data_IF_677956295779
#
_entry.id   IF_677956295779
#
_cell.length_a   1.000
_cell.length_b   1.000
_cell.length_c   1.000
_cell.angle_alpha   90.00
_cell.angle_beta   90.00
_cell.angle_gamma   90.00
#
_symmetry.space_group_name_H-M   'P 1'
#
loop_
_entity.id
_entity.type
_entity.pdbx_description
1 polymer ?
#
# COMPACT_ATOMS: atom_id res chain seq x y z
N UNK A 1 -25.25 -4.06 -4.84
CA UNK A 1 -23.85 -4.42 -4.05
C UNK A 1 -23.75 -6.03 -4.99
N UNK A 2 -22.38 -6.31 -5.25
CA UNK A 2 -21.63 -7.43 -5.91
C UNK A 2 -21.63 -8.24 -4.75
N UNK A 3 -21.58 -9.57 -4.83
CA UNK A 3 -20.37 -10.62 -4.14
C UNK A 3 -19.50 -10.96 -5.06
N UNK A 4 -18.08 -11.40 -5.09
CA UNK A 4 -17.57 -12.17 -6.22
C UNK A 4 -15.81 -12.62 -5.65
N UNK A 5 -15.71 -13.25 -6.41
CA UNK A 5 -13.45 -13.52 -5.84
C UNK A 5 -13.18 -13.22 -7.10
N UNK A 6 -11.85 -12.12 -6.98
CA UNK A 6 -11.14 -12.21 -8.46
C UNK A 6 -9.67 -12.55 -7.61
N UNK A 7 -9.30 -13.73 -8.57
CA UNK A 7 -7.75 -14.16 -8.32
C UNK A 7 -7.13 -13.85 -9.09
N UNK A 8 -5.59 -13.99 -9.10
CA UNK A 8 -4.51 -13.36 -9.26
C UNK A 8 -3.49 -14.89 -9.22
N UNK A 9 -3.29 -15.55 -10.42
CA UNK A 9 -2.49 -16.75 -9.64
C UNK A 9 -1.44 -16.64 -10.93
N UNK A 10 -0.21 -17.34 -10.64
CA UNK A 10 0.95 -17.98 -11.77
C UNK A 10 1.13 -19.21 -11.26
N UNK A 11 1.87 -19.70 -12.06
CA UNK A 11 2.50 -21.09 -11.93
C UNK A 11 4.20 -20.79 -11.19
N UNK A 12 4.49 -21.61 -9.95
CA UNK A 12 6.03 -21.33 -9.11
C UNK A 12 6.08 -22.35 -8.68
N UNK A 13 7.42 -22.76 -9.21
CA UNK A 13 7.56 -24.38 -8.55
C UNK A 13 7.54 -25.44 -8.57
N UNK A 14 6.56 -25.76 -10.22
CA UNK A 14 5.05 -26.60 -10.16
C UNK A 14 3.40 -26.86 -9.23
N UNK A 15 3.84 -25.62 -8.49
CA UNK A 15 2.57 -25.05 -7.68
C UNK A 15 2.16 -23.89 -8.19
N UNK A 16 0.69 -24.12 -8.11
CA UNK A 16 -0.22 -22.78 -8.54
C UNK A 16 0.10 -21.89 -6.90
N UNK A 17 0.85 -20.60 -7.58
CA UNK A 17 1.13 -19.53 -6.35
C UNK A 17 -0.73 -18.73 -6.80
N UNK A 18 -1.44 -17.92 -5.45
CA UNK A 18 -2.42 -17.19 -6.20
C UNK A 18 -2.49 -16.00 -4.61
N UNK A 19 -3.47 -15.22 -5.37
CA UNK A 19 -3.40 -14.20 -3.91
C UNK A 19 -4.67 -14.13 -4.80
N UNK A 20 -6.02 -13.83 -3.64
CA UNK A 20 -7.86 -13.24 -4.53
C UNK A 20 -8.12 -12.29 -3.65
N UNK A 21 -9.40 -11.57 -4.45
CA UNK A 21 -10.17 -10.30 -3.87
C UNK A 21 -11.08 -10.99 -3.32
N UNK A 22 -11.89 -11.24 -1.94
CA UNK A 22 -13.23 -11.30 -1.80
C UNK A 22 -14.10 -9.74 -1.88
N UNK A 23 -14.89 -9.38 -2.89
CA UNK A 23 -15.92 -8.32 -2.50
C UNK A 23 -17.20 -9.19 -1.77
N UNK A 24 -17.42 -8.27 -1.17
CA UNK A 24 -19.12 -8.89 -0.40
C UNK A 24 -19.40 -7.60 0.61
N UNK A 25 -20.91 -7.08 -0.51
CA UNK A 25 -21.47 -5.93 -0.18
C UNK A 25 -20.95 -4.44 -0.17
N UNK A 26 -19.94 -4.71 -0.87
CA UNK A 26 -19.11 -3.40 -1.02
C UNK A 26 -17.76 -3.37 -0.33
N UNK A 27 -17.65 -4.46 0.49
CA UNK A 27 -16.29 -4.41 1.45
C UNK A 27 -15.52 -5.20 0.44
N UNK A 28 -14.05 -5.29 0.50
CA UNK A 28 -12.65 -5.96 -0.28
C UNK A 28 -12.23 -6.07 0.92
N UNK A 29 -11.54 -7.49 0.63
CA UNK A 29 -10.65 -8.13 1.56
C UNK A 29 -9.73 -8.76 0.44
N UNK A 30 -8.00 -9.02 0.88
CA UNK A 30 -6.97 -9.74 0.30
C UNK A 30 -6.86 -10.81 1.30
N UNK A 31 -7.16 -12.19 0.13
CA UNK A 31 -6.51 -13.36 1.12
C UNK A 31 -5.66 -14.11 0.74
N UNK A 32 -4.27 -14.44 1.34
CA UNK A 32 -3.16 -14.86 0.38
C UNK A 32 -4.35 -16.84 0.14
N UNK A 33 -2.94 -16.97 -1.26
CA UNK A 33 -3.42 -18.54 -1.50
C UNK A 33 -4.30 -18.66 -2.99
N UNK A 34 -4.71 -19.20 -3.10
CA UNK A 34 -5.80 -20.05 -4.15
C UNK A 34 -6.97 -19.65 -3.69
N UNK A 35 -8.23 -19.21 -4.02
CA UNK A 35 -9.85 -19.51 -3.19
C UNK A 35 -9.87 -20.93 -3.14
N UNK A 36 -10.48 -21.24 -1.92
CA UNK A 36 -11.72 -22.60 -2.21
C UNK A 36 -12.51 -22.84 -2.91
N UNK A 37 -13.44 -21.81 -3.25
CA UNK A 37 -14.44 -21.80 -3.96
C UNK A 37 -14.19 -21.09 -5.40
N UNK A 38 -15.06 -21.18 -6.34
CA UNK A 38 -14.41 -21.15 -7.57
C UNK A 38 -14.60 -19.43 -8.07
N UNK A 39 -13.69 -18.85 -8.45
CA UNK A 39 -13.42 -17.48 -8.46
C UNK A 39 -14.13 -17.19 -9.84
N UNK A 40 -15.36 -15.71 -9.31
CA UNK A 40 -15.70 -15.27 -10.62
C UNK A 40 -14.88 -14.84 -11.81
N UNK A 41 -13.89 -14.21 -11.70
CA UNK A 41 -12.78 -14.15 -12.72
C UNK A 41 -11.45 -14.70 -12.14
N UNK A 42 -10.51 -15.12 -12.81
CA UNK A 42 -9.24 -15.57 -12.65
C UNK A 42 -8.14 -14.40 -13.76
N UNK A 43 -7.20 -14.22 -13.09
CA UNK A 43 -6.60 -13.90 -14.11
C UNK A 43 -5.56 -14.33 -13.57
N UNK A 44 -5.02 -15.38 -15.12
CA UNK A 44 -3.75 -16.62 -14.86
C UNK A 44 -2.41 -15.76 -15.55
N UNK A 45 -1.55 -15.24 -15.15
CA UNK A 45 -0.12 -15.06 -15.27
C UNK A 45 0.69 -15.86 -15.52
N UNK A 46 1.79 -15.85 -16.49
CA UNK A 46 2.48 -17.09 -16.96
C UNK A 46 3.65 -17.37 -15.95
N UNK A 47 4.08 -16.52 -15.26
CA UNK A 47 4.99 -16.51 -14.28
C UNK A 47 5.24 -15.51 -13.21
N UNK A 48 5.58 -15.29 -12.45
CA UNK A 48 6.01 -14.06 -11.45
C UNK A 48 6.47 -12.85 -12.30
N UNK A 49 7.52 -12.83 -13.30
CA UNK A 49 7.98 -11.88 -13.72
C UNK A 49 6.91 -11.19 -14.71
N UNK A 50 5.83 -12.40 -15.44
CA UNK A 50 4.87 -11.78 -15.92
C UNK A 50 4.31 -10.51 -15.29
N UNK A 51 3.55 -11.29 -14.06
CA UNK A 51 2.87 -10.86 -12.94
C UNK A 51 3.66 -9.81 -12.75
N UNK A 52 4.41 -9.52 -12.26
CA UNK A 52 5.37 -8.06 -11.48
C UNK A 52 4.80 -6.81 -12.80
N UNK A 53 5.24 -7.21 -13.92
CA UNK A 53 5.72 -6.53 -15.05
C UNK A 53 4.39 -5.60 -15.71
N UNK A 54 2.89 -6.62 -15.18
CA UNK A 54 1.60 -6.21 -15.52
C UNK A 54 1.72 -4.86 -14.43
N UNK A 55 1.28 -5.47 -13.13
CA UNK A 55 1.24 -4.79 -12.20
C UNK A 55 2.33 -3.41 -11.91
N UNK A 56 3.37 -3.21 -12.27
CA UNK A 56 4.45 -2.23 -12.57
C UNK A 56 4.16 -1.43 -13.94
N UNK A 57 3.20 -2.40 -14.97
CA UNK A 57 2.98 -1.29 -16.33
C UNK A 57 4.46 -1.33 -16.67
N UNK A 58 4.62 -2.42 -17.05
CA UNK A 58 6.54 -2.15 -17.85
C UNK A 58 6.06 -3.63 -19.23
N UNK A 59 4.92 -4.49 -18.70
CA UNK A 59 4.30 -5.09 -19.74
C UNK A 59 3.31 -4.50 -20.75
N UNK A 60 2.66 -4.70 -21.86
CA UNK A 60 1.64 -4.78 -22.18
C UNK A 60 1.05 -6.25 -22.21
N UNK A 61 1.60 -6.55 -22.23
CA UNK A 61 0.66 -8.71 -21.96
C UNK A 61 0.33 -8.83 -21.22
N UNK A 62 -1.21 -8.80 -21.91
CA UNK A 62 -2.15 -9.43 -20.62
C UNK A 62 -2.05 -10.71 -20.40
N UNK A 63 -2.63 -10.80 -18.89
CA UNK A 63 -2.99 -12.41 -18.37
C UNK A 63 -3.83 -12.80 -19.01
N UNK A 64 -4.15 -14.51 -18.64
CA UNK A 64 -5.28 -15.52 -19.52
C UNK A 64 -6.04 -14.81 -18.55
N UNK A 65 -7.83 -14.82 -18.93
CA UNK A 65 -8.94 -14.49 -18.15
C UNK A 65 -9.41 -15.88 -18.31
N UNK A 66 -9.53 -16.58 -16.76
CA UNK A 66 -10.34 -17.60 -16.87
C UNK A 66 -11.60 -17.35 -15.92
N UNK A 67 -12.56 -18.02 -15.88
CA UNK A 67 -13.99 -18.39 -15.34
C UNK A 67 -14.84 -17.24 -15.46
N UNK A 68 -14.86 -16.62 -16.68
CA UNK A 68 -15.19 -15.41 -17.05
C UNK A 68 -16.86 -15.26 -17.25
N UNK A 69 -17.56 -16.09 -17.01
CA UNK A 69 -18.93 -16.08 -16.53
C UNK A 69 -19.62 -14.69 -16.33
N UNK A 70 -18.82 -13.75 -15.85
CA UNK A 70 -19.46 -12.36 -15.50
C UNK A 70 -18.46 -11.51 -15.98
N UNK A 71 -18.50 -11.26 -17.32
CA UNK A 71 -17.87 -9.88 -18.28
C UNK A 71 -17.71 -9.01 -17.26
N UNK A 72 -18.93 -8.51 -16.62
CA UNK A 72 -19.44 -7.17 -16.07
C UNK A 72 -18.36 -6.77 -14.28
N UNK A 73 -17.87 -8.15 -14.13
CA UNK A 73 -16.64 -7.80 -13.46
C UNK A 73 -15.20 -7.72 -13.74
N UNK A 74 -14.71 -8.03 -14.79
CA UNK A 74 -13.74 -8.21 -15.40
C UNK A 74 -13.18 -6.30 -16.08
N UNK A 75 -14.27 -5.60 -16.41
CA UNK A 75 -13.95 -4.30 -16.75
C UNK A 75 -13.94 -3.28 -15.50
N UNK A 76 -14.53 -3.61 -14.61
CA UNK A 76 -14.14 -2.74 -13.72
C UNK A 76 -13.23 -3.12 -12.77
N UNK A 77 -13.27 -4.33 -12.55
CA UNK A 77 -11.74 -4.78 -11.76
C UNK A 77 -10.32 -4.28 -12.66
N UNK A 78 -10.25 -4.80 -13.74
CA UNK A 78 -9.07 -3.84 -14.38
C UNK A 78 -9.10 -2.27 -14.61
N UNK A 79 -9.87 -1.91 -14.82
CA UNK A 79 -10.33 -0.71 -15.20
C UNK A 79 -9.36 -0.02 -13.33
N UNK A 80 -9.94 -0.33 -12.26
CA UNK A 80 -9.85 -0.38 -10.89
C UNK A 80 -8.12 -0.35 -10.65
N UNK A 81 -7.61 -1.40 -11.70
CA UNK A 81 -6.22 -1.80 -11.66
C UNK A 81 -5.42 -0.87 -12.04
N UNK A 82 -5.90 -0.48 -13.40
CA UNK A 82 -4.91 0.69 -14.02
C UNK A 82 -5.22 2.04 -13.29
N UNK A 83 -6.49 2.71 -12.80
CA UNK A 83 -6.10 3.77 -11.79
C UNK A 83 -5.36 3.88 -11.09
N UNK A 84 -5.35 2.44 -10.35
CA UNK A 84 -4.44 2.67 -9.07
C UNK A 84 -2.93 2.93 -9.69
N UNK A 85 -2.41 1.43 -10.32
CA UNK A 85 -1.62 2.18 -10.85
C UNK A 85 -1.10 2.99 -11.00
N UNK A 86 -1.57 3.94 -12.13
CA UNK A 86 -1.51 5.38 -12.53
C UNK A 86 -1.20 6.67 -11.46
N UNK A 87 -1.90 6.20 -10.38
CA UNK A 87 -2.20 6.97 -9.37
C UNK A 87 -1.02 6.63 -8.40
N UNK A 88 -0.14 5.60 -8.18
CA UNK A 88 0.65 5.09 -7.33
C UNK A 88 2.44 5.19 -8.11
N UNK A 89 1.89 5.40 -9.75
CA UNK A 89 3.32 5.80 -10.75
C UNK A 89 3.54 7.10 -10.66
N UNK A 90 2.43 7.55 -10.58
CA UNK A 90 2.49 9.31 -10.70
C UNK A 90 3.82 10.02 -10.31
N UNK A 91 4.23 11.18 -10.72
CA UNK A 91 5.14 12.02 -10.06
C UNK A 91 4.93 13.06 -10.08
N UNK A 92 3.59 13.48 -10.19
CA UNK A 92 2.98 14.76 -10.14
C UNK A 92 1.59 14.47 -8.91
N UNK A 93 1.41 15.92 -8.43
CA UNK A 93 0.16 15.86 -7.71
C UNK A 93 -1.05 15.65 -8.64
N UNK A 94 -2.19 15.41 -8.10
CA UNK A 94 -3.62 15.37 -9.18
C UNK A 94 -3.76 16.83 -9.11
N UNK A 95 -4.51 17.41 -9.96
CA UNK A 95 -5.12 18.58 -9.80
C UNK A 95 -6.77 19.23 -8.66
N UNK A 96 -6.99 17.71 -8.98
CA UNK A 96 -8.07 17.50 -8.07
C UNK A 96 -8.48 17.29 -6.60
N UNK A 97 -8.84 17.54 -5.46
CA UNK A 97 -8.69 17.07 -4.54
C UNK A 97 -9.49 15.75 -3.93
N UNK A 98 -10.38 15.29 -4.55
CA UNK A 98 -10.83 14.38 -4.25
C UNK A 98 -10.01 13.10 -4.73
N UNK A 99 -9.30 13.24 -5.67
CA UNK A 99 -8.14 12.43 -6.81
C UNK A 99 -6.78 12.79 -5.45
N UNK A 100 -5.96 13.47 -5.10
CA UNK A 100 -5.02 13.60 -4.36
C UNK A 100 -5.50 12.70 -2.86
N UNK A 101 -6.64 12.94 -2.29
CA UNK A 101 -7.08 12.33 -1.21
C UNK A 101 -6.56 11.29 -1.14
N UNK A 102 -7.66 10.74 -2.40
CA UNK A 102 -7.34 9.25 -2.64
C UNK A 102 -5.90 8.61 -2.64
N UNK A 103 -4.93 9.56 -3.45
CA UNK A 103 -3.53 9.13 -4.02
C UNK A 103 -2.85 9.11 -2.54
N UNK A 104 -2.84 10.03 -1.64
CA UNK A 104 -2.89 10.14 -0.26
C UNK A 104 -2.92 8.72 0.54
N UNK A 105 -4.08 8.98 0.67
CA UNK A 105 -4.74 7.00 1.10
C UNK A 105 -3.99 6.00 0.61
N UNK A 106 -4.13 5.98 -0.90
CA UNK A 106 -3.57 4.55 -0.79
C UNK A 106 -1.96 4.51 -1.03
N UNK A 107 -1.17 5.62 -0.95
CA UNK A 107 0.08 5.77 0.08
C UNK A 107 0.14 5.33 1.19
N UNK A 108 -0.56 6.01 2.49
CA UNK A 108 -0.59 6.00 3.66
C UNK A 108 -1.17 4.58 4.00
N UNK A 109 -1.82 3.80 2.75
CA UNK A 109 -1.94 2.40 3.75
C UNK A 109 -0.82 1.22 2.60
N UNK A 110 -0.37 1.81 1.74
CA UNK A 110 0.51 0.81 1.14
C UNK A 110 1.83 1.02 1.60
N UNK A 111 2.57 1.95 2.46
CA UNK A 111 3.69 2.33 3.09
C UNK A 111 3.81 1.68 4.25
N UNK A 112 3.24 1.76 5.01
CA UNK A 112 3.10 0.82 6.58
C UNK A 112 3.12 -0.52 6.66
N UNK A 113 1.79 -0.69 5.42
CA UNK A 113 1.63 -2.62 4.58
C UNK A 113 2.79 -3.03 4.24
N UNK A 114 3.86 -2.21 3.27
CA UNK A 114 4.81 -2.56 2.67
C UNK A 114 6.28 -2.70 3.80
N UNK A 115 6.40 -1.69 4.22
CA UNK A 115 7.25 -2.50 5.55
C UNK A 115 7.23 -3.66 6.55
N UNK A 116 5.85 -3.71 6.91
CA UNK A 116 5.01 -5.21 7.46
C UNK A 116 5.37 -6.65 6.20
N UNK A 117 5.33 -6.08 5.20
CA UNK A 117 5.51 -7.44 4.77
C UNK A 117 7.42 -7.49 3.99
N UNK A 118 7.98 -6.86 4.15
CA UNK A 118 9.64 -6.70 4.16
C UNK A 118 10.21 -7.22 5.44
N UNK A 119 9.38 -6.73 6.74
CA UNK A 119 9.92 -7.57 8.08
C UNK A 119 9.59 -9.11 7.92
N UNK A 120 8.03 -9.55 7.32
CA UNK A 120 7.91 -10.65 7.11
C UNK A 120 8.68 -11.86 6.29
N UNK A 121 9.29 -11.03 5.04
CA UNK A 121 10.00 -11.53 4.45
C UNK A 121 11.55 -11.68 4.40
N UNK A 122 11.88 -10.94 6.03
CA UNK A 122 12.94 -11.31 6.02
C UNK A 122 13.95 -10.06 5.56
N UNK A 123 13.74 -9.24 5.00
CA UNK A 123 14.77 -8.25 4.72
C UNK A 123 15.43 -7.59 5.70
N UNK A 124 16.78 -7.54 5.78
CA UNK A 124 17.73 -7.67 7.26
C UNK A 124 17.37 -5.84 7.82
N UNK A 125 17.62 -5.01 6.93
CA UNK A 125 17.42 -3.60 8.30
C UNK A 125 15.82 -4.02 8.86
N UNK A 126 14.55 -3.95 8.29
CA UNK A 126 13.67 -4.31 8.26
C UNK A 126 13.67 -4.97 9.70
N UNK A 127 14.29 -5.77 9.40
CA UNK A 127 14.04 -7.23 10.77
C UNK A 127 14.92 -6.80 12.19
N UNK A 128 15.66 -6.36 11.44
CA UNK A 128 16.70 -6.04 13.03
C UNK A 128 16.33 -4.68 13.62
N UNK A 129 15.53 -3.66 12.91
CA UNK A 129 14.63 -2.49 13.10
C UNK A 129 13.91 -2.91 14.30
N UNK A 130 12.86 -4.14 13.38
CA UNK A 130 11.57 -4.63 14.97
C UNK A 130 11.83 -5.12 15.41
N UNK A 131 12.77 -6.20 15.35
CA UNK A 131 13.58 -7.07 16.88
C UNK A 131 14.25 -5.86 17.82
N UNK A 132 14.65 -5.11 17.60
CA UNK A 132 15.21 -3.79 18.42
C UNK A 132 13.68 -2.84 19.15
N UNK A 133 12.79 -2.60 18.39
CA UNK A 133 11.69 -2.10 18.99
C UNK A 133 11.38 -2.26 19.29
N UNK A 134 11.15 -1.37 21.04
CA UNK A 134 9.59 -1.96 21.73
C UNK A 134 8.60 -1.91 21.00
N UNK A 135 7.31 -1.65 22.05
CA UNK A 135 5.95 -1.79 21.69
C UNK A 135 5.88 -0.12 20.89
N UNK A 136 5.56 -0.03 19.80
CA UNK A 136 5.77 1.30 19.23
C UNK A 136 4.96 0.83 17.67
N UNK A 137 4.06 2.33 17.89
CA UNK A 137 2.94 2.51 16.73
C UNK A 137 3.45 3.92 16.22
N UNK A 138 3.57 3.91 14.57
CA UNK A 138 4.17 5.55 13.83
C UNK A 138 2.79 5.64 12.83
N UNK A 139 2.43 6.54 12.87
CA UNK A 139 1.52 6.49 12.27
C UNK A 139 1.81 8.01 11.21
N UNK A 140 0.78 7.91 10.23
CA UNK A 140 0.77 9.00 8.91
C UNK A 140 -0.59 9.44 9.01
N UNK A 141 -0.85 11.20 9.11
CA UNK A 141 -1.73 11.35 9.18
C UNK A 141 -2.20 13.06 8.56
N UNK A 142 -3.14 12.81 7.93
CA UNK A 142 -3.30 14.49 7.94
C UNK A 142 -4.47 15.39 8.66
N UNK A 143 -4.30 16.04 8.47
CA UNK A 143 -5.35 17.02 9.66
C UNK A 143 -7.15 17.30 9.48
N UNK A 144 -7.56 16.96 10.18
CA UNK A 144 -8.92 16.56 9.40
C UNK A 144 -9.57 15.40 9.05
N UNK A 145 -8.80 14.60 8.52
CA UNK A 145 -8.71 13.49 7.89
C UNK A 145 -8.37 12.13 8.14
N UNK A 146 -9.08 11.99 9.05
CA UNK A 146 -8.87 10.37 10.22
C UNK A 146 -9.36 9.34 8.98
N UNK A 147 -9.93 9.71 7.73
CA UNK A 147 -9.98 8.40 7.07
C UNK A 147 -9.24 8.10 5.92
N UNK A 148 -7.84 8.57 5.92
CA UNK A 148 -6.75 8.70 5.35
C UNK A 148 -5.89 7.97 5.97
N UNK A 149 -6.00 8.42 7.15
CA UNK A 149 -4.41 7.96 8.21
C UNK A 149 -4.46 6.44 8.03
N UNK A 150 -3.01 5.98 7.98
CA UNK A 150 -2.55 4.89 8.31
C UNK A 150 -1.33 4.52 9.34
N UNK A 151 -1.23 3.30 9.76
CA UNK A 151 -0.05 2.75 11.08
C UNK A 151 0.46 2.21 10.80
N UNK A 152 2.08 1.99 11.27
CA UNK A 152 2.44 0.68 11.68
C UNK A 152 2.20 0.34 13.08
N UNK A 153 2.52 -0.81 13.67
CA UNK A 153 2.94 -1.16 14.99
C UNK A 153 3.61 -1.86 14.94
N UNK A 154 5.10 -1.72 15.30
CA UNK A 154 5.97 -2.80 15.88
C UNK A 154 6.24 -3.33 17.10
N UNK A 155 6.08 -4.73 17.87
CA UNK A 155 6.35 -5.42 18.77
C UNK A 155 6.74 -6.75 18.80
N UNK A 156 8.42 -6.70 19.39
CA UNK A 156 9.27 -7.92 19.91
C UNK A 156 9.23 -8.38 18.44
N UNK A 157 9.62 -7.78 17.37
CA UNK A 157 10.47 -8.21 16.38
C UNK A 157 8.78 -8.36 15.12
N UNK A 158 7.51 -8.66 15.66
CA UNK A 158 6.83 -8.58 14.86
C UNK A 158 5.98 -7.49 14.32
N UNK A 159 5.58 -6.81 13.37
CA UNK A 159 4.90 -5.60 12.44
C UNK A 159 3.35 -5.69 11.95
N UNK A 160 2.65 -5.12 12.17
CA UNK A 160 1.38 -5.14 11.86
C UNK A 160 0.72 -4.01 11.51
N UNK A 161 0.42 -3.13 10.15
CA UNK A 161 0.13 -2.24 9.56
C UNK A 161 -1.64 -2.19 9.81
N UNK A 162 -2.20 -1.10 9.48
CA UNK A 162 -3.53 -0.78 9.83
C UNK A 162 -3.85 0.40 9.36
N UNK A 163 -5.41 0.31 8.77
CA UNK A 163 -6.07 1.52 8.26
C UNK A 163 -6.51 2.50 8.97
N UNK A 164 -6.57 3.54 8.85
CA UNK A 164 -7.37 4.52 9.88
C UNK A 164 -6.59 5.34 10.97
N UNK A 165 -7.07 5.95 11.44
CA UNK A 165 -6.20 6.91 12.48
C UNK A 165 -6.10 5.48 14.23
N UNK A 166 -5.07 5.75 14.64
CA UNK A 166 -4.58 5.06 15.78
C UNK A 166 -5.21 5.23 16.89
N UNK A 167 -6.04 4.77 17.40
CA UNK A 167 -6.76 5.27 18.62
C UNK A 167 -6.71 4.75 20.05
N UNK A 168 -6.04 3.84 20.38
CA UNK A 168 -5.83 3.23 21.68
C UNK A 168 -5.06 3.63 22.79
N UNK A 169 -3.64 4.72 22.13
CA UNK A 169 -2.87 5.68 22.97
C UNK A 169 -2.78 6.22 21.89
N UNK A 170 -1.69 7.54 22.26
CA UNK A 170 -0.58 8.33 21.48
C UNK A 170 0.31 7.51 20.78
N UNK A 171 0.67 7.71 19.39
CA UNK A 171 1.42 7.27 18.85
C UNK A 171 2.63 7.42 18.99
N UNK A 172 3.82 6.73 18.94
CA UNK A 172 5.36 6.96 19.34
C UNK A 172 5.45 7.78 18.45
N UNK A 173 5.44 8.05 17.46
CA UNK A 173 6.00 8.16 16.36
C UNK A 173 4.62 9.13 15.41
N UNK A 174 4.47 10.34 14.91
CA UNK A 174 3.30 10.41 14.06
C UNK A 174 4.40 11.38 13.09
N UNK A 175 3.83 11.18 11.55
CA UNK A 175 4.21 12.47 10.57
C UNK A 175 2.86 12.70 10.19
N UNK A 176 2.87 13.90 10.87
CA UNK A 176 1.67 14.73 10.73
C UNK A 176 1.37 16.34 9.27
N UNK A 177 0.78 15.84 8.80
CA UNK A 177 0.82 17.02 7.45
C UNK A 177 -0.71 18.01 7.79
N UNK A 178 -0.49 18.90 7.61
CA UNK A 178 -1.94 20.09 7.31
C UNK A 178 -2.60 19.93 6.57
N UNK A 179 -2.23 19.56 5.45
CA UNK A 179 -3.02 19.33 3.84
C UNK A 179 -2.47 18.22 2.95
N UNK A 180 -3.03 18.26 2.02
CA UNK A 180 -2.72 16.85 1.37
C UNK A 180 -1.72 17.22 -0.02
N UNK A 181 -1.90 18.61 -0.01
CA UNK A 181 -0.26 18.89 -0.73
C UNK A 181 1.05 18.61 0.23
N UNK A 182 1.04 19.00 1.02
CA UNK A 182 2.26 18.55 1.96
C UNK A 182 2.73 17.21 1.97
N UNK A 183 1.32 16.69 2.22
CA UNK A 183 1.43 14.94 2.33
C UNK A 183 1.95 14.61 0.93
N UNK A 184 1.34 14.95 -0.02
CA UNK A 184 2.09 14.40 -1.56
C UNK A 184 3.43 15.28 -1.61
N UNK A 185 3.60 16.19 -1.74
CA UNK A 185 5.22 16.50 -1.85
C UNK A 185 5.93 15.97 -0.86
N UNK A 186 6.07 15.39 0.22
CA UNK A 186 7.13 14.78 0.59
C UNK A 186 6.69 13.01 -0.24
N UNK A 187 5.50 12.74 0.00
CA UNK A 187 5.36 11.25 -0.93
C UNK A 187 6.15 11.01 -2.07
N UNK A 188 5.86 12.16 -2.53
CA UNK A 188 6.74 12.31 -4.05
C UNK A 188 7.64 12.43 -4.57
N UNK A 189 8.46 12.73 -3.31
CA UNK A 189 10.01 13.47 -3.27
C UNK A 189 9.70 14.94 -4.06
N UNK A 190 8.82 15.99 -4.11
CA UNK A 190 8.59 16.87 -5.08
C UNK A 190 8.49 18.39 -4.25
N UNK A 191 8.61 18.23 -2.32
CA UNK A 191 9.02 18.88 -1.63
C UNK A 191 9.91 18.71 -0.70
N UNK A 192 10.69 19.75 -0.27
CA UNK A 192 12.06 19.50 0.59
C UNK A 192 11.15 19.63 1.99
N UNK A 193 11.45 18.57 3.01
CA UNK A 193 11.13 18.12 4.29
C UNK A 193 11.17 19.03 5.63
N UNK A 194 12.33 20.26 5.28
CA UNK A 194 12.77 20.98 6.23
C UNK A 194 12.26 22.20 5.90
N UNK A 195 11.68 22.36 4.45
CA UNK A 195 10.95 23.66 4.20
C UNK A 195 9.71 23.41 4.64
N UNK A 196 8.64 22.48 4.11
CA UNK A 196 7.87 21.72 5.44
C UNK A 196 7.33 21.86 6.68
N UNK A 197 8.70 21.48 7.15
CA UNK A 197 8.24 21.89 8.72
C UNK A 197 8.96 23.19 9.22
N UNK A 198 9.71 23.80 8.70
CA UNK A 198 9.86 25.31 8.79
C UNK A 198 8.34 26.14 8.55
N UNK A 199 7.71 25.85 7.55
CA UNK A 199 6.27 25.95 7.37
C UNK A 199 5.62 25.73 8.66
N UNK A 200 5.71 24.53 9.26
CA UNK A 200 4.77 23.81 10.11
C UNK A 200 3.78 22.97 9.53
N UNK A 201 4.06 22.75 8.09
CA UNK A 201 2.93 21.89 6.87
C UNK A 201 3.11 20.56 7.26
N UNK A 202 4.59 20.40 7.48
CA UNK A 202 4.76 18.82 8.21
C UNK A 202 5.11 19.03 9.39
N UNK A 203 4.78 18.28 10.51
CA UNK A 203 4.60 18.10 12.13
C UNK A 203 5.27 16.84 12.13
N UNK A 204 6.33 16.42 13.06
CA UNK A 204 7.21 15.28 13.63
C UNK A 204 6.92 15.63 14.75
N UNK A 205 5.54 14.70 15.62
CA UNK A 205 5.37 14.13 16.70
C UNK A 205 6.26 13.23 17.30
N UNK A 206 6.96 13.43 18.03
CA UNK A 206 8.14 12.42 18.36
C UNK A 206 9.69 12.89 18.37
N UNK A 207 10.77 11.78 18.25
CA UNK A 207 12.09 12.25 18.18
C UNK A 207 12.56 11.98 16.68
N UNK A 208 12.94 13.49 15.77
CA UNK A 208 13.18 13.27 14.49
C UNK A 208 13.93 12.07 13.77
N UNK A 209 14.73 11.26 14.79
CA UNK A 209 15.07 10.51 14.36
C UNK A 209 14.54 9.30 13.76
N UNK A 210 13.65 8.99 14.44
CA UNK A 210 12.09 7.92 14.63
C UNK A 210 11.67 8.37 13.10
N UNK A 211 11.35 9.78 12.67
CA UNK A 211 11.07 10.07 11.51
C UNK A 211 11.91 9.54 10.17
N UNK A 212 13.15 10.30 10.81
CA UNK A 212 14.09 9.40 9.41
C UNK A 212 14.40 8.15 8.93
N UNK A 213 14.48 7.25 10.07
CA UNK A 213 13.90 6.19 9.83
C UNK A 213 12.86 5.04 9.43
N UNK A 214 11.90 5.91 9.32
CA UNK A 214 10.66 5.60 8.94
C UNK A 214 10.35 5.73 7.57
N UNK A 215 11.07 7.07 6.90
CA UNK A 215 11.27 7.75 5.90
C UNK A 215 11.99 6.71 4.92
N UNK A 216 13.28 6.24 6.04
CA UNK A 216 14.24 5.40 5.13
C UNK A 216 13.66 3.93 4.58
N UNK A 217 12.57 3.04 5.68
CA UNK A 217 11.89 2.55 4.99
C UNK A 217 10.88 2.39 3.94
N UNK A 218 9.97 3.65 3.99
CA UNK A 218 9.30 4.36 3.13
C UNK A 218 9.68 4.73 1.40
N UNK A 219 11.09 4.86 1.67
CA UNK A 219 11.68 5.09 0.39
C UNK A 219 12.02 3.82 -0.05
N UNK A 220 12.78 2.73 0.95
CA UNK A 220 12.87 1.17 0.21
C UNK A 220 11.68 0.37 0.06
N UNK A 221 10.10 0.77 1.01
CA UNK A 221 9.12 0.21 -0.24
C UNK A 221 8.66 0.82 -1.47
N UNK A 222 8.88 1.84 -1.98
CA UNK A 222 8.94 2.81 -2.91
C UNK A 222 9.86 1.97 -3.96
N UNK A 223 11.30 1.65 -3.70
CA UNK A 223 11.63 1.44 -4.53
C UNK A 223 11.59 -0.42 -4.96
N UNK A 224 10.80 -1.10 -4.38
CA UNK A 224 10.35 -2.01 -4.93
C UNK A 224 9.02 -2.41 -5.13
N UNK A 225 8.30 -1.27 -5.16
CA UNK A 225 7.22 -1.10 -6.07
C UNK A 225 7.41 -0.62 -7.35
N UNK A 226 8.45 0.61 -7.34
CA UNK A 226 8.93 1.01 -8.87
C UNK A 226 10.05 0.32 -9.96
N UNK A 227 10.94 -0.92 -9.11
CA UNK A 227 11.72 -1.97 -9.76
C UNK A 227 10.82 -2.94 -9.67
#
# INVERSE_FOLDING_TARGET
KKTGIVQFSFPHEGDKWATHLVFDEGDISVKLGPSEDEPTVELAFNDIDHFNAFFKGTSMKLPQFRHVHHLNWVVPVVMGLLKMQKLLSASEPPADEETKALMVKLMFYLLPSGISQLNKAGHPEVVKWAKMSPDRVYALVVDGRDDLAGYIRVKAGKTRSARGAYKRSQPFFTMRFTDLDAALGVLLQTADMLALTAQKRLIMEGAPEFGAQIGDFMMLVGQYAQK
#
